data_IF_691700423666
#
_entry.id   IF_691700423666
#
_cell.length_a   1.000
_cell.length_b   1.000
_cell.length_c   1.000
_cell.angle_alpha   90.00
_cell.angle_beta   90.00
_cell.angle_gamma   90.00
#
_symmetry.space_group_name_H-M   'P 1'
#
loop_
_entity.id
_entity.type
_entity.pdbx_description
1 polymer ?
#
# COMPACT_ATOMS: atom_id res chain seq x y z
N UNK A 1 -12.61 -9.90 1.29
CA UNK A 1 -12.19 -10.11 -0.11
C UNK A 1 -10.84 -8.61 -0.63
N UNK A 2 -11.70 -7.51 -0.48
CA UNK A 2 -10.64 -6.73 -0.74
C UNK A 2 -9.37 -6.16 0.30
N UNK A 3 -9.73 -6.33 1.75
CA UNK A 3 -8.61 -5.96 2.57
C UNK A 3 -7.90 -7.01 2.71
N UNK A 4 -8.13 -8.21 2.81
CA UNK A 4 -7.10 -9.83 2.15
C UNK A 4 -6.15 -9.03 0.69
N UNK A 5 -6.81 -8.83 -0.29
CA UNK A 5 -6.25 -8.56 -1.24
C UNK A 5 -4.62 -7.36 -1.25
N UNK A 6 -5.30 -6.52 -0.93
CA UNK A 6 -4.55 -5.32 -0.20
C UNK A 6 -3.39 -5.34 0.44
N UNK A 7 -3.48 -6.76 2.00
CA UNK A 7 -2.32 -7.29 2.66
C UNK A 7 -1.29 -8.05 1.65
N UNK A 8 -2.21 -9.14 0.70
CA UNK A 8 -1.29 -9.34 -0.19
C UNK A 8 -0.22 -8.99 -0.62
N UNK A 9 -1.08 -7.96 -1.52
CA UNK A 9 -0.55 -6.68 -2.46
C UNK A 9 1.05 -6.29 -1.67
N UNK A 10 0.47 -6.23 -0.70
CA UNK A 10 1.67 -4.73 0.05
C UNK A 10 2.42 -5.17 0.90
N UNK A 11 2.24 -6.52 1.20
CA UNK A 11 3.66 -7.07 1.83
C UNK A 11 4.80 -7.64 1.53
N UNK A 12 4.63 -8.30 0.50
CA UNK A 12 6.18 -8.75 -0.33
C UNK A 12 7.28 -7.78 -0.87
N UNK A 13 6.08 -6.18 -1.63
CA UNK A 13 7.09 -5.16 -2.02
C UNK A 13 8.18 -4.91 -1.10
N UNK A 14 7.26 -4.10 0.25
CA UNK A 14 8.07 -3.67 1.27
C UNK A 14 9.16 -4.11 1.65
N UNK A 15 8.96 -5.73 2.02
CA UNK A 15 9.96 -6.52 2.53
C UNK A 15 11.08 -7.42 1.77
N UNK A 16 10.54 -6.49 0.55
CA UNK A 16 11.52 -7.01 -0.71
C UNK A 16 13.11 -5.90 -0.56
N UNK A 17 14.27 -6.36 -0.40
CA UNK A 17 15.52 -5.41 -0.50
C UNK A 17 16.20 -6.07 -1.72
N UNK A 18 16.55 -5.44 -2.75
CA UNK A 18 17.46 -5.69 -3.79
C UNK A 18 18.55 -4.50 -3.55
N UNK A 19 20.20 -5.65 -3.50
CA UNK A 19 20.92 -4.86 -3.36
C UNK A 19 21.66 -5.35 -5.10
N UNK A 20 22.50 -4.09 -5.55
CA UNK A 20 23.41 -4.26 -6.74
C UNK A 20 24.74 -4.08 -6.43
N UNK A 21 25.42 -4.69 -7.24
CA UNK A 21 27.43 -4.50 -6.87
C UNK A 21 27.74 -3.89 -8.19
N UNK A 22 28.35 -3.35 -7.94
CA UNK A 22 28.81 -2.45 -9.69
C UNK A 22 30.42 -2.50 -8.67
N UNK A 23 31.20 -3.38 -9.83
CA UNK A 23 32.31 -3.62 -9.64
C UNK A 23 33.02 -2.82 -11.32
N UNK A 24 33.71 -2.09 -10.24
CA UNK A 24 34.96 -1.56 -11.18
C UNK A 24 36.86 -1.90 -11.78
N UNK A 25 36.51 -2.15 -12.86
CA UNK A 25 38.15 -2.40 -13.29
C UNK A 25 39.16 -1.96 -12.15
N UNK A 26 40.48 -2.88 -12.46
CA UNK A 26 41.51 -2.06 -11.20
C UNK A 26 42.13 -1.43 -12.07
N UNK A 27 42.33 -0.07 -10.57
CA UNK A 27 42.65 0.98 -11.24
C UNK A 27 41.33 2.06 -11.25
N UNK A 28 40.25 2.19 -11.45
CA UNK A 28 39.54 2.64 -12.44
C UNK A 28 38.52 3.25 -11.16
N UNK A 29 38.31 2.65 -9.85
CA UNK A 29 37.64 3.15 -8.83
C UNK A 29 37.20 1.94 -7.95
N UNK A 30 36.58 2.30 -6.93
CA UNK A 30 36.38 1.09 -5.59
C UNK A 30 35.15 0.29 -6.16
N UNK A 31 35.15 -0.25 -5.54
CA UNK A 31 33.65 -1.39 -5.74
C UNK A 31 33.10 -0.74 -4.81
N UNK A 32 31.71 -1.13 -5.24
CA UNK A 32 30.62 -0.62 -4.24
C UNK A 32 29.64 -1.64 -4.15
N UNK A 33 28.53 -1.89 -2.95
CA UNK A 33 27.29 -2.24 -3.60
C UNK A 33 26.78 -1.59 -2.65
N UNK A 34 25.75 -1.20 -3.51
CA UNK A 34 24.36 -0.42 -3.52
C UNK A 34 22.79 -1.55 -2.86
N UNK A 35 22.34 -0.97 -1.72
CA UNK A 35 21.73 -1.62 -0.93
C UNK A 35 20.18 -0.11 -1.20
N UNK A 36 19.42 -0.78 -2.08
CA UNK A 36 18.21 0.34 -2.13
C UNK A 36 16.94 -0.57 -2.32
N UNK A 37 15.54 0.10 -2.39
CA UNK A 37 14.57 -0.23 -2.34
C UNK A 37 14.59 -1.16 -3.77
N UNK A 38 13.54 -2.22 -3.91
CA UNK A 38 13.94 -3.02 -5.19
C UNK A 38 13.63 -2.48 -6.31
N UNK A 39 12.39 -1.07 -5.88
CA UNK A 39 11.72 -0.77 -7.44
C UNK A 39 12.10 1.05 -7.73
N UNK A 40 13.82 0.76 -7.32
CA UNK A 40 13.98 2.18 -6.87
C UNK A 40 12.69 3.48 -6.32
N UNK A 41 13.49 4.57 -6.44
CA UNK A 41 12.71 5.84 -5.83
C UNK A 41 11.39 6.59 -7.12
N UNK A 42 11.78 6.12 -8.43
CA UNK A 42 10.77 6.12 -9.16
C UNK A 42 9.25 5.02 -9.02
N UNK A 43 9.82 3.87 -8.54
CA UNK A 43 8.71 2.66 -8.38
C UNK A 43 8.55 2.82 -6.85
N UNK A 44 8.77 3.53 -6.04
CA UNK A 44 8.44 3.75 -4.32
C UNK A 44 7.26 4.68 -4.66
N UNK A 45 7.55 5.73 -5.85
CA UNK A 45 6.51 6.94 -5.93
C UNK A 45 5.25 6.67 -6.33
N UNK A 46 5.58 5.61 -7.18
CA UNK A 46 3.85 4.73 -7.91
C UNK A 46 3.49 4.06 -7.28
N UNK A 47 3.96 3.03 -6.39
CA UNK A 47 3.42 2.47 -5.46
C UNK A 47 2.48 3.24 -4.21
N UNK A 48 3.54 4.40 -3.81
CA UNK A 48 3.10 5.48 -2.64
C UNK A 48 1.54 5.75 -3.21
N UNK A 49 1.31 6.18 -4.48
CA UNK A 49 -0.22 6.67 -5.29
C UNK A 49 -0.97 5.64 -4.95
N UNK A 50 -0.68 4.47 -5.80
CA UNK A 50 -1.43 3.01 -5.72
C UNK A 50 -1.83 2.78 -4.25
N UNK A 51 -1.12 2.79 -3.06
CA UNK A 51 -1.61 2.84 -1.79
C UNK A 51 -2.65 4.25 -1.34
N UNK A 52 -1.74 5.02 -1.55
CA UNK A 52 -2.90 6.15 -0.89
C UNK A 52 -4.39 6.05 -1.47
N UNK A 53 -4.38 5.13 -2.79
CA UNK A 53 -5.74 5.31 -3.85
C UNK A 53 -6.56 4.16 -2.59
N UNK A 54 -5.79 2.77 -2.77
CA UNK A 54 -6.23 1.77 -1.96
C UNK A 54 -6.91 2.20 -0.44
N UNK A 55 -6.12 2.71 0.25
CA UNK A 55 -6.41 2.59 1.56
C UNK A 55 -8.06 4.22 1.81
N UNK A 56 -7.78 5.24 0.74
CA UNK A 56 -9.01 5.85 0.42
C UNK A 56 -10.23 5.11 0.07
N UNK A 57 -9.87 4.37 -0.82
CA UNK A 57 -11.00 3.56 -0.94
C UNK A 57 -11.55 2.18 -0.50
N UNK A 58 -10.81 1.83 0.52
CA UNK A 58 -11.07 0.98 1.68
C UNK A 58 -11.77 1.93 2.72
N UNK A 59 -11.40 3.31 3.29
CA UNK A 59 -11.99 4.51 4.23
C UNK A 59 -13.66 4.42 3.49
N UNK A 60 -13.57 4.84 2.12
CA UNK A 60 -15.12 5.17 1.37
C UNK A 60 -16.27 3.71 1.57
N UNK A 61 -15.14 2.49 1.35
CA UNK A 61 -16.66 1.61 1.87
C UNK A 61 -16.98 1.47 3.29
N UNK A 62 -15.77 1.56 4.03
CA UNK A 62 -16.35 1.53 5.60
C UNK A 62 -17.09 2.43 6.20
N UNK A 63 -17.09 3.85 5.82
CA UNK A 63 -17.84 4.97 5.52
C UNK A 63 -19.91 4.71 5.12
N UNK A 64 -19.25 3.86 3.77
CA UNK A 64 -20.42 3.76 3.06
C UNK A 64 -21.83 2.74 3.96
N UNK A 65 -20.75 1.84 3.83
CA UNK A 65 -21.15 0.71 4.99
C UNK A 65 -21.84 0.75 6.19
N UNK A 66 -20.96 1.87 7.12
CA UNK A 66 -21.62 2.29 8.30
C UNK A 66 -22.65 2.83 8.06
N UNK A 67 -23.05 4.53 6.76
CA UNK A 67 -23.82 4.95 6.77
C UNK A 67 -24.96 4.76 6.77
N UNK A 68 -24.93 3.16 5.60
CA UNK A 68 -25.99 2.76 5.56
C UNK A 68 -26.64 1.87 6.21
N UNK A 69 -26.00 1.37 7.46
CA UNK A 69 -26.36 0.76 8.72
C UNK A 69 -26.98 1.05 10.03
N UNK A 70 -26.57 2.95 9.88
CA UNK A 70 -27.07 4.03 10.64
C UNK A 70 -28.72 4.45 9.98
N UNK A 71 -28.69 4.52 8.88
CA UNK A 71 -30.21 4.86 8.29
C UNK A 71 -30.93 3.18 8.70
N UNK A 72 -30.74 2.42 8.49
CA UNK A 72 -31.67 1.04 8.62
C UNK A 72 -32.20 1.37 10.70
N UNK A 73 -31.20 1.50 10.86
CA UNK A 73 -31.18 1.71 12.80
C UNK A 73 -31.96 2.95 12.97
N UNK A 74 -32.19 4.11 12.55
CA UNK A 74 -32.74 5.31 12.89
C UNK A 74 -34.23 4.61 11.88
N UNK A 75 -34.80 4.15 10.98
CA UNK A 75 -36.21 3.32 10.65
C UNK A 75 -36.58 2.55 12.06
N UNK A 76 -35.76 1.57 12.41
CA UNK A 76 -36.11 0.58 13.65
C UNK A 76 -36.35 1.55 14.66
N UNK A 77 -35.71 2.44 14.91
CA UNK A 77 -35.87 3.22 16.00
C UNK A 77 -37.11 4.30 16.24
N UNK A 78 -37.59 4.65 14.73
CA UNK A 78 -38.93 5.76 14.82
C UNK A 78 -40.37 4.74 14.87
N UNK A 79 -40.38 3.42 14.52
CA UNK A 79 -41.56 2.47 14.26
C UNK A 79 -42.12 2.05 15.71
N UNK A 80 -40.80 2.23 17.01
CA UNK A 80 -40.89 2.05 18.24
C UNK A 80 -41.84 2.69 19.10
N UNK A 81 -41.90 4.13 18.66
CA UNK A 81 -42.82 5.70 19.44
C UNK A 81 -44.72 5.56 18.57
#
# INVERSE_FOLDING_TARGET
>A
MGILLVLVFLVPPIFSQAGHCVDYAPGKGTSYCESGPVLGVAGSVLFGVVYAALILFCLYRIVRILVHRRRLRQETRHGRE
#
